data_IF_421988832670
#
_entry.id   IF_421988832670
#
_cell.length_a   1.000
_cell.length_b   1.000
_cell.length_c   1.000
_cell.angle_alpha   90.00
_cell.angle_beta   90.00
_cell.angle_gamma   90.00
#
_symmetry.space_group_name_H-M   'P 1'
#
loop_
_entity.id
_entity.type
_entity.pdbx_description
1 polymer ?
#
# COMPACT_ATOMS: atom_id res chain seq x y z
N UNK A 1 -32.55 -3.45 26.89
CA UNK A 1 -31.07 -2.74 27.24
C UNK A 1 -30.76 -3.10 26.07
N UNK A 2 -30.32 -1.31 25.75
CA UNK A 2 -29.50 -1.00 24.30
C UNK A 2 -28.39 -1.07 25.65
N UNK A 3 -27.27 -1.41 24.76
CA UNK A 3 -25.40 -1.25 25.31
C UNK A 3 -25.16 0.14 25.17
N UNK A 4 -25.64 1.07 25.65
CA UNK A 4 -24.75 2.40 25.90
C UNK A 4 -23.41 2.65 25.60
N UNK A 5 -22.89 3.35 24.97
CA UNK A 5 -21.95 4.32 25.36
C UNK A 5 -20.61 3.77 24.23
N UNK A 6 -20.51 2.56 23.37
CA UNK A 6 -19.52 2.37 22.92
C UNK A 6 -19.20 3.82 21.03
N UNK A 7 -20.36 3.94 20.62
CA UNK A 7 -20.35 4.96 19.67
C UNK A 7 -19.59 6.60 20.04
N UNK A 8 -19.67 6.88 21.41
CA UNK A 8 -18.73 8.11 21.89
C UNK A 8 -17.73 7.77 21.86
N UNK A 9 -17.33 6.70 21.84
CA UNK A 9 -15.61 6.43 21.78
C UNK A 9 -14.91 6.34 20.57
N UNK A 10 -15.91 6.27 19.45
CA UNK A 10 -15.96 5.96 18.48
C UNK A 10 -15.73 7.27 17.27
N UNK A 11 -16.30 7.95 17.75
CA UNK A 11 -16.54 9.52 17.39
C UNK A 11 -15.29 10.25 18.13
N UNK A 12 -14.75 10.27 19.02
CA UNK A 12 -13.75 10.37 19.67
C UNK A 12 -12.38 10.39 19.06
N UNK A 13 -12.39 9.06 18.55
CA UNK A 13 -11.22 8.64 17.80
C UNK A 13 -11.15 8.90 16.36
N UNK A 14 -12.69 9.23 15.34
CA UNK A 14 -12.99 9.98 14.43
C UNK A 14 -12.71 11.65 14.27
N UNK A 15 -12.92 12.10 15.70
CA UNK A 15 -12.51 13.55 15.83
C UNK A 15 -11.05 13.73 15.57
N UNK A 16 -10.26 12.71 16.36
CA UNK A 16 -8.55 13.31 16.37
C UNK A 16 -8.01 12.57 15.47
N UNK A 17 -8.72 12.22 14.04
CA UNK A 17 -8.02 11.82 13.37
C UNK A 17 -8.46 13.12 11.79
N UNK A 18 -9.04 14.12 12.62
CA UNK A 18 -9.23 15.14 11.44
C UNK A 18 -8.65 16.70 12.19
N UNK A 19 -7.57 16.55 12.91
CA UNK A 19 -6.92 17.39 13.47
C UNK A 19 -6.08 18.25 13.04
N UNK A 20 -5.14 17.69 11.84
CA UNK A 20 -4.05 18.33 11.64
C UNK A 20 -4.05 19.02 10.04
N UNK A 21 -4.84 19.63 9.97
CA UNK A 21 -5.06 21.28 9.15
C UNK A 21 -3.92 21.83 8.85
N UNK A 22 -2.47 21.65 9.37
CA UNK A 22 -2.11 23.71 9.20
C UNK A 22 -1.54 23.60 8.01
N UNK A 23 -2.21 24.69 8.41
CA UNK A 23 -2.00 25.79 6.43
C UNK A 23 -0.23 26.20 5.89
N UNK A 24 0.25 24.97 5.90
CA UNK A 24 0.96 25.58 4.96
C UNK A 24 1.13 25.57 3.45
N UNK A 25 1.79 26.36 2.70
CA UNK A 25 1.65 26.09 1.67
C UNK A 25 1.44 24.41 0.72
N UNK A 26 0.29 24.06 0.32
CA UNK A 26 -0.05 22.83 0.02
C UNK A 26 0.54 22.84 -1.62
N UNK A 27 1.50 22.13 -2.14
CA UNK A 27 1.83 21.89 -3.59
C UNK A 27 0.96 20.66 -3.81
N UNK A 28 0.34 20.69 -5.15
CA UNK A 28 -0.66 19.36 -5.41
C UNK A 28 0.07 18.69 -6.55
N UNK A 29 -0.04 17.78 -6.83
CA UNK A 29 0.89 16.22 -7.90
C UNK A 29 -0.65 15.46 -8.24
N UNK A 30 -0.49 15.56 -9.42
CA UNK A 30 -1.58 14.37 -9.79
C UNK A 30 -0.66 13.26 -10.39
N UNK A 31 -0.80 11.99 -10.03
CA UNK A 31 -0.06 10.93 -10.74
C UNK A 31 -0.80 9.60 -10.91
N UNK A 32 -0.52 8.70 -11.55
CA UNK A 32 -0.94 7.53 -11.94
C UNK A 32 0.22 6.50 -11.14
N UNK A 33 -0.61 5.15 -10.67
CA UNK A 33 0.28 4.52 -10.00
C UNK A 33 -0.43 2.91 -10.40
N UNK A 34 0.29 2.12 -11.10
CA UNK A 34 -0.23 0.59 -11.47
C UNK A 34 0.77 0.08 -11.24
N UNK A 35 0.23 -1.51 -10.49
CA UNK A 35 0.88 -2.34 -9.48
C UNK A 35 0.46 -3.69 -10.02
N UNK A 36 1.25 -4.64 -10.47
CA UNK A 36 0.94 -6.28 -11.31
C UNK A 36 1.20 -7.36 -10.22
N UNK A 37 0.62 -7.96 -9.46
CA UNK A 37 1.11 -9.21 -8.52
C UNK A 37 0.85 -10.09 -8.94
N UNK A 38 2.04 -10.75 -8.44
CA UNK A 38 1.44 -12.73 -8.74
C UNK A 38 2.01 -13.18 -7.77
N UNK A 39 0.44 -13.87 -7.20
CA UNK A 39 1.18 -14.78 -6.08
C UNK A 39 1.14 -15.96 -6.03
N UNK A 40 2.03 -17.40 -5.38
CA UNK A 40 1.96 -18.20 -6.01
C UNK A 40 1.94 -19.32 -4.21
N UNK A 41 0.37 -19.70 -3.96
CA UNK A 41 0.36 -20.46 -2.46
C UNK A 41 1.37 -22.14 -2.89
N UNK A 42 2.54 -21.86 -2.27
CA UNK A 42 3.57 -23.26 -2.10
C UNK A 42 2.94 -23.89 -1.21
N UNK A 43 2.35 -23.80 -0.13
CA UNK A 43 1.66 -24.97 0.92
C UNK A 43 0.74 -23.88 1.42
N UNK A 44 -0.15 -24.88 2.77
CA UNK A 44 -1.27 -24.51 3.55
C UNK A 44 -0.72 -23.02 4.07
N UNK A 45 0.80 -23.09 4.31
CA UNK A 45 0.58 -22.23 5.58
C UNK A 45 1.98 -21.27 4.91
N UNK A 46 2.53 -20.97 3.76
CA UNK A 46 3.67 -19.98 2.81
C UNK A 46 2.66 -19.91 1.16
N UNK A 47 3.11 -18.69 1.11
CA UNK A 47 2.80 -17.52 -0.54
C UNK A 47 3.93 -17.44 -0.84
N UNK A 48 4.28 -16.74 -2.07
CA UNK A 48 5.07 -16.46 -2.55
C UNK A 48 5.09 -15.44 -3.41
N UNK A 49 4.88 -14.22 -3.21
CA UNK A 49 4.40 -13.19 -4.04
C UNK A 49 5.77 -11.99 -4.78
N UNK A 50 5.43 -12.26 -6.40
CA UNK A 50 6.62 -10.96 -7.23
C UNK A 50 5.19 -10.27 -7.29
N UNK A 51 5.73 -8.46 -7.43
CA UNK A 51 4.78 -7.48 -7.68
C UNK A 51 5.97 -6.76 -8.65
N UNK A 52 5.67 -5.98 -9.42
CA UNK A 52 6.42 -4.80 -10.21
C UNK A 52 4.96 -3.50 -10.18
N UNK A 53 5.57 -2.23 -10.47
CA UNK A 53 4.68 -1.29 -10.61
C UNK A 53 5.18 -0.16 -11.63
N UNK A 54 4.91 0.68 -11.71
CA UNK A 54 5.46 2.18 -12.27
C UNK A 54 4.78 3.27 -11.62
N UNK A 55 5.06 4.47 -11.07
CA UNK A 55 4.24 5.60 -10.90
C UNK A 55 4.68 6.53 -11.84
N UNK A 56 3.86 7.16 -12.61
CA UNK A 56 3.83 8.57 -12.93
C UNK A 56 3.48 9.73 -12.66
N UNK A 57 3.70 10.83 -13.33
CA UNK A 57 3.24 12.26 -12.49
C UNK A 57 2.76 13.12 -13.71
N UNK A 58 2.06 14.44 -13.87
CA UNK A 58 1.97 15.39 -14.35
C UNK A 58 3.00 16.00 -13.85
N UNK A 59 3.13 17.52 -14.32
CA UNK A 59 4.09 18.69 -13.77
C UNK A 59 2.98 19.53 -13.82
N UNK A 60 3.56 20.69 -13.55
CA UNK A 60 3.11 22.47 -13.35
C UNK A 60 2.65 22.44 -14.74
N UNK A 61 3.46 22.34 -15.82
CA UNK A 61 3.10 22.98 -17.62
C UNK A 61 2.61 21.94 -18.42
N UNK A 62 2.20 20.88 -17.40
CA UNK A 62 1.44 19.07 -18.07
C UNK A 62 0.51 18.32 -16.89
N UNK A 63 -0.27 19.11 -17.26
CA UNK A 63 -1.76 17.93 -16.55
C UNK A 63 -1.95 16.60 -16.84
N UNK A 64 -1.24 16.08 -17.81
CA UNK A 64 -1.27 14.84 -18.04
C UNK A 64 -0.37 14.12 -17.15
N UNK A 65 -1.58 12.77 -16.42
CA UNK A 65 -0.74 12.35 -15.17
C UNK A 65 0.37 10.90 -15.76
N UNK A 66 0.18 10.84 -17.14
CA UNK A 66 0.99 9.89 -17.49
C UNK A 66 2.37 10.65 -18.63
N UNK A 67 2.63 11.94 -18.10
CA UNK A 67 4.02 12.48 -18.73
C UNK A 67 5.32 12.18 -18.28
N UNK A 68 5.18 12.30 -16.71
CA UNK A 68 6.79 11.67 -16.66
C UNK A 68 6.86 10.09 -15.70
N UNK A 69 7.58 9.66 -16.00
CA UNK A 69 7.62 8.10 -15.29
C UNK A 69 8.79 8.69 -13.87
N UNK A 70 8.33 8.48 -12.99
CA UNK A 70 8.87 9.04 -11.55
C UNK A 70 9.69 7.94 -10.88
N UNK A 71 8.73 6.98 -10.67
CA UNK A 71 9.29 5.40 -10.54
C UNK A 71 9.20 4.24 -11.19
N UNK A 72 9.49 3.65 -10.94
CA UNK A 72 9.45 2.44 -11.30
C UNK A 72 10.44 1.16 -9.89
N UNK A 73 9.47 -0.25 -9.81
CA UNK A 73 10.03 -0.76 -8.76
C UNK A 73 9.48 -2.54 -9.35
N UNK A 74 10.32 -3.56 -8.39
CA UNK A 74 9.92 -4.85 -8.29
C UNK A 74 10.12 -5.26 -7.03
N UNK A 75 9.31 -6.03 -6.61
CA UNK A 75 9.12 -6.82 -5.42
C UNK A 75 9.42 -8.24 -4.97
N UNK A 76 9.81 -8.65 -4.14
CA UNK A 76 9.86 -10.47 -4.03
C UNK A 76 9.12 -10.31 -2.38
N UNK A 77 8.14 -11.26 -2.20
CA UNK A 77 7.62 -11.24 -0.99
C UNK A 77 7.64 -13.16 -0.28
N UNK A 78 7.89 -13.07 0.62
CA UNK A 78 7.20 -14.49 1.32
C UNK A 78 6.39 -14.05 2.20
N UNK A 79 5.56 -14.56 2.50
CA UNK A 79 4.05 -14.82 3.29
C UNK A 79 4.25 -16.04 3.96
N UNK A 80 3.96 -15.74 5.69
CA UNK A 80 3.62 -17.13 6.50
C UNK A 80 2.58 -16.56 6.99
N UNK A 81 1.91 -18.08 7.72
CA UNK A 81 0.21 -17.73 7.42
C UNK A 81 0.03 -18.76 9.01
N UNK A 82 0.42 -17.97 10.58
CA UNK A 82 0.46 -19.63 11.60
C UNK A 82 -0.90 -19.45 11.68
N UNK A 83 -2.07 -18.68 11.62
CA UNK A 83 -3.55 -18.84 11.41
C UNK A 83 -4.36 -17.99 10.52
N UNK A 84 -5.52 -18.06 10.32
CA UNK A 84 -6.65 -17.73 9.53
C UNK A 84 -6.36 -16.05 9.68
N UNK A 85 -6.32 -15.36 10.86
CA UNK A 85 -6.46 -14.28 11.26
C UNK A 85 -5.05 -13.14 11.61
N UNK A 86 -3.73 -14.25 10.87
CA UNK A 86 -2.59 -13.66 10.96
C UNK A 86 -1.33 -13.65 9.76
N UNK A 87 -1.20 -12.95 9.27
CA UNK A 87 -0.54 -12.70 7.97
C UNK A 87 1.27 -12.26 8.65
N UNK A 88 2.12 -13.06 8.59
CA UNK A 88 3.71 -12.51 8.11
C UNK A 88 4.17 -12.56 7.14
N UNK A 89 4.97 -11.06 6.77
CA UNK A 89 5.43 -11.25 5.41
C UNK A 89 6.57 -10.47 5.85
N UNK A 90 7.75 -11.16 4.76
CA UNK A 90 9.12 -10.73 4.69
C UNK A 90 8.68 -9.98 3.16
N UNK A 91 9.47 -9.20 2.78
CA UNK A 91 10.42 -9.19 1.16
C UNK A 91 11.54 -8.22 1.31
N UNK A 92 12.08 -8.47 -0.09
CA UNK A 92 13.06 -7.70 -0.35
C UNK A 92 12.20 -6.49 -2.13
N UNK A 93 12.58 -5.64 -2.01
CA UNK A 93 12.31 -4.49 -3.29
C UNK A 93 13.47 -3.86 -3.91
N UNK A 94 13.71 -3.24 -5.14
CA UNK A 94 14.47 -2.71 -5.28
C UNK A 94 13.45 -1.45 -6.14
N UNK A 95 13.54 -0.03 -5.54
CA UNK A 95 13.07 0.98 -6.58
C UNK A 95 13.74 1.49 -7.54
N UNK A 96 13.41 2.18 -8.48
CA UNK A 96 14.27 3.57 -9.02
C UNK A 96 13.49 4.72 -9.35
N UNK A 97 13.55 5.72 -8.60
CA UNK A 97 13.38 6.53 -8.79
C UNK A 97 14.30 7.64 -10.23
N UNK A 98 13.12 8.61 -10.72
CA UNK A 98 13.69 9.36 -11.93
C UNK A 98 13.71 10.21 -11.04
N UNK A 99 14.86 11.48 -12.02
CA UNK A 99 14.83 12.96 -11.90
C UNK A 99 14.29 13.35 -12.07
N UNK A 100 12.79 14.74 -11.29
CA UNK A 100 11.86 15.02 -11.68
C UNK A 100 11.54 16.08 -10.74
N UNK A 101 12.77 17.53 -11.46
CA UNK A 101 12.92 18.49 -10.68
C UNK A 101 11.45 19.03 -10.24
N UNK A 102 10.44 19.30 -10.85
CA UNK A 102 9.12 19.75 -10.26
C UNK A 102 8.54 19.32 -9.13
N UNK A 103 9.17 18.01 -8.63
CA UNK A 103 8.75 17.07 -7.80
C UNK A 103 10.07 17.40 -6.62
N UNK A 104 11.03 17.93 -6.93
CA UNK A 104 12.14 17.48 -6.57
C UNK A 104 12.54 16.86 -5.63
N UNK A 105 12.39 16.05 -6.78
CA UNK A 105 13.06 14.00 -6.85
C UNK A 105 13.86 13.79 -7.65
N UNK A 106 15.30 13.59 -7.21
CA UNK A 106 16.46 13.15 -7.89
C UNK A 106 16.62 11.98 -7.99
N UNK A 107 17.17 11.27 -9.33
CA UNK A 107 17.85 10.03 -9.60
C UNK A 107 17.94 9.27 -8.43
N UNK A 108 17.52 8.00 -8.02
CA UNK A 108 18.27 7.62 -6.90
C UNK A 108 17.21 6.42 -7.41
N UNK A 109 18.55 4.96 -6.91
CA UNK A 109 18.04 4.12 -6.81
C UNK A 109 17.91 3.39 -5.40
N UNK A 110 17.31 2.74 -4.81
CA UNK A 110 16.79 2.57 -3.65
C UNK A 110 16.56 0.71 -3.95
N UNK A 111 17.28 0.14 -2.01
CA UNK A 111 17.31 -1.47 -1.93
C UNK A 111 16.13 -1.09 -0.52
N UNK A 112 15.40 -2.12 -0.37
CA UNK A 112 14.52 -2.24 0.58
C UNK A 112 14.25 -3.57 1.08
N UNK A 113 14.33 -3.67 2.36
CA UNK A 113 13.86 -4.66 3.36
C UNK A 113 12.96 -4.51 4.37
N UNK A 114 12.06 -5.18 4.27
CA UNK A 114 10.51 -5.30 4.95
C UNK A 114 10.04 -6.79 5.49
N UNK A 115 9.60 -6.30 7.16
CA UNK A 115 9.07 -7.14 7.72
C UNK A 115 7.48 -6.55 7.88
N UNK A 116 6.58 -7.66 7.73
CA UNK A 116 5.30 -7.15 7.49
C UNK A 116 4.23 -7.93 8.59
N UNK A 117 3.53 -7.32 9.72
CA UNK A 117 2.65 -7.83 10.40
C UNK A 117 1.31 -7.28 9.92
N UNK A 118 0.03 -8.76 9.73
CA UNK A 118 -1.22 -8.20 9.39
C UNK A 118 -2.27 -9.07 10.17
N UNK A 119 -3.02 -8.42 10.89
CA UNK A 119 -4.38 -8.84 11.70
C UNK A 119 -5.44 -8.64 11.09
N UNK A 120 -6.25 -9.51 11.19
CA UNK A 120 -7.68 -9.70 10.50
C UNK A 120 -8.55 -9.86 11.95
N UNK A 121 -9.26 -8.36 12.03
CA UNK A 121 -10.16 -7.82 13.05
C UNK A 121 -11.41 -8.43 13.11
N UNK A 122 -11.95 -8.58 11.79
CA UNK A 122 -13.22 -8.93 11.49
C UNK A 122 -13.57 -9.99 10.47
N UNK A 123 -14.08 -11.06 11.00
CA UNK A 123 -14.38 -12.44 9.40
C UNK A 123 -16.05 -12.14 8.93
N UNK A 124 -16.72 -10.99 9.35
CA UNK A 124 -18.20 -10.60 8.62
C UNK A 124 -17.81 -10.34 7.36
N UNK A 125 -19.06 -9.69 7.13
CA UNK A 125 -19.03 -9.23 5.47
C UNK A 125 -18.44 -7.83 5.39
N UNK A 126 -18.53 -6.98 6.62
CA UNK A 126 -17.12 -5.66 6.63
C UNK A 126 -15.85 -6.70 7.20
N UNK A 127 -15.03 -6.90 6.57
CA UNK A 127 -13.62 -7.03 6.92
C UNK A 127 -12.70 -6.04 7.52
N UNK A 128 -12.05 -6.09 8.65
CA UNK A 128 -10.89 -5.37 8.64
C UNK A 128 -9.35 -5.75 9.09
N UNK A 129 -8.62 -5.28 8.69
CA UNK A 129 -7.38 -5.93 8.62
C UNK A 129 -6.61 -4.40 9.42
N UNK A 130 -5.89 -4.62 10.31
CA UNK A 130 -4.97 -4.01 11.04
C UNK A 130 -3.07 -4.33 10.29
N UNK A 131 -2.54 -3.56 9.93
CA UNK A 131 -1.07 -3.93 9.05
C UNK A 131 0.56 -2.50 9.63
N UNK A 132 1.05 -3.63 10.32
CA UNK A 132 2.67 -3.15 11.16
C UNK A 132 3.64 -3.09 9.92
N UNK A 133 4.21 -2.79 9.59
CA UNK A 133 5.26 -2.63 8.62
C UNK A 133 6.46 -1.95 9.36
N UNK A 134 7.69 -2.49 9.45
CA UNK A 134 9.36 -2.04 9.63
C UNK A 134 10.12 -2.32 8.07
N UNK A 135 10.45 -1.02 7.38
CA UNK A 135 11.41 -1.22 6.34
C UNK A 135 12.69 -0.64 6.60
N UNK A 136 13.62 -1.61 6.37
CA UNK A 136 14.83 -0.62 6.09
C UNK A 136 15.16 -0.46 4.94
N UNK A 137 15.48 0.85 4.42
CA UNK A 137 15.48 1.73 3.44
C UNK A 137 16.97 2.39 2.97
N UNK A 138 17.72 1.56 1.68
CA UNK A 138 18.82 1.89 1.77
C UNK A 138 19.00 3.01 0.37
N UNK A 139 18.89 4.46 0.33
CA UNK A 139 18.55 5.03 -0.39
C UNK A 139 20.02 5.60 -0.95
N UNK A 140 20.37 5.47 -2.31
CA UNK A 140 21.73 6.63 -2.34
C UNK A 140 21.37 7.31 -2.97
N UNK A 141 22.74 8.02 -2.30
CA UNK A 141 23.04 9.56 -2.42
C UNK A 141 23.06 10.24 -3.64
N UNK A 142 23.59 11.66 -4.45
CA UNK A 142 24.27 11.96 -5.18
C UNK A 142 25.65 11.54 -5.22
N UNK A 143 26.30 11.54 -4.04
CA UNK A 143 27.82 10.73 -4.03
C UNK A 143 27.90 9.08 -4.38
N UNK A 144 26.52 8.55 -4.54
CA UNK A 144 26.38 7.01 -4.83
C UNK A 144 26.81 6.44 -3.81
N UNK A 145 26.62 7.05 -2.22
CA UNK A 145 27.03 6.12 -1.15
C UNK A 145 24.92 5.83 -0.49
N UNK A 146 25.02 4.86 -0.57
CA UNK A 146 23.44 4.54 0.63
C UNK A 146 23.51 4.73 1.64
N UNK A 147 22.71 5.71 2.01
CA UNK A 147 21.84 6.25 3.36
C UNK A 147 20.93 5.14 3.92
N UNK A 148 21.00 4.61 5.33
CA UNK A 148 19.51 4.08 6.13
C UNK A 148 18.81 5.11 6.56
N UNK A 149 17.43 4.14 5.90
CA UNK A 149 16.11 4.96 5.98
C UNK A 149 15.88 4.09 6.79
N UNK A 150 15.36 3.71 8.87
CA UNK A 150 14.26 2.77 9.34
C UNK A 150 12.52 3.53 8.87
N UNK A 151 11.53 3.39 8.74
CA UNK A 151 10.67 3.57 8.49
C UNK A 151 9.61 2.47 8.72
N UNK A 152 8.47 3.11 10.21
CA UNK A 152 7.47 2.58 10.69
C UNK A 152 6.23 2.64 9.67
N UNK A 153 5.28 1.62 9.09
CA UNK A 153 3.77 1.86 8.62
C UNK A 153 3.20 1.23 9.31
N UNK A 154 2.13 2.09 9.31
CA UNK A 154 0.73 1.39 10.26
C UNK A 154 -0.80 1.96 9.23
N UNK A 155 -1.44 0.96 9.27
CA UNK A 155 -2.49 0.78 8.32
C UNK A 155 -3.50 0.29 8.84
N UNK A 156 -5.05 1.03 8.74
CA UNK A 156 -6.08 0.43 8.72
C UNK A 156 -6.91 -0.10 7.68
N UNK A 157 -7.14 -1.00 7.19
CA UNK A 157 -8.07 -1.35 5.77
C UNK A 157 -9.59 -1.76 6.57
N UNK A 158 -10.27 -1.00 5.63
CA UNK A 158 -11.98 -2.16 5.45
C UNK A 158 -12.17 -2.16 4.06
N UNK A 159 -12.60 -3.64 3.66
CA UNK A 159 -13.10 -4.01 2.70
C UNK A 159 -14.74 -4.78 3.04
N UNK A 160 -15.70 -4.16 1.73
CA UNK A 160 -16.68 -4.30 2.09
C UNK A 160 -17.09 -5.20 0.62
N UNK A 161 -17.70 -6.37 0.37
CA UNK A 161 -18.36 -6.57 -0.52
C UNK A 161 -19.82 -6.35 -0.56
N UNK A 162 -20.19 -5.66 -2.07
CA UNK A 162 -21.14 -4.85 -2.31
C UNK A 162 -22.53 -5.59 -2.95
N UNK A 163 -21.98 -7.07 -3.49
CA UNK A 163 -22.91 -7.66 -4.35
C UNK A 163 -22.94 -9.09 -3.68
N UNK A 164 -22.21 -9.56 -2.58
CA UNK A 164 -22.30 -10.92 -2.19
C UNK A 164 -21.87 -10.60 -0.68
N UNK A 165 -21.72 -11.89 0.25
CA UNK A 165 -21.53 -12.04 1.50
C UNK A 165 -19.67 -12.07 1.72
N UNK A 166 -19.09 -12.33 0.65
CA UNK A 166 -17.49 -12.47 0.79
C UNK A 166 -17.11 -11.80 -0.70
N UNK A 167 -15.87 -11.80 -0.82
CA UNK A 167 -15.16 -11.78 -1.99
C UNK A 167 -14.63 -12.81 -2.95
N UNK A 168 -15.72 -13.03 -3.70
CA UNK A 168 -15.73 -14.89 -5.18
C UNK A 168 -15.56 -14.06 -6.41
N UNK A 169 -15.61 -14.86 -7.32
CA UNK A 169 -15.96 -14.31 -8.83
C UNK A 169 -17.11 -14.01 -8.99
N UNK A 170 -17.43 -12.77 -9.50
CA UNK A 170 -18.29 -11.92 -10.19
C UNK A 170 -18.76 -10.74 -8.98
N UNK A 171 -18.12 -10.75 -8.41
CA UNK A 171 -18.10 -9.61 -7.09
C UNK A 171 -17.47 -8.48 -6.93
N UNK A 172 -18.25 -7.42 -7.18
CA UNK A 172 -17.67 -5.92 -6.70
C UNK A 172 -17.44 -6.13 -5.14
N UNK A 173 -16.63 -4.97 -4.72
CA UNK A 173 -16.34 -4.35 -3.61
C UNK A 173 -15.99 -3.42 -3.34
N UNK A 174 -15.86 -2.71 -2.50
CA UNK A 174 -15.32 -1.01 -1.90
C UNK A 174 -14.15 -1.64 -0.99
N UNK A 175 -13.62 -0.82 -1.32
CA UNK A 175 -12.70 -0.88 0.08
C UNK A 175 -11.53 0.50 0.71
N UNK A 176 -11.45 1.08 1.60
CA UNK A 176 -10.85 2.14 2.24
C UNK A 176 -9.98 2.05 3.40
N UNK A 177 -8.35 2.68 3.03
CA UNK A 177 -8.02 2.34 3.81
C UNK A 177 -6.87 3.43 4.30
N UNK A 178 -6.60 3.90 5.70
CA UNK A 178 -5.53 4.70 6.43
C UNK A 178 -4.35 4.65 6.90
N UNK A 179 -3.63 5.12 6.17
CA UNK A 179 -1.76 4.50 6.57
C UNK A 179 -1.14 5.66 6.89
N UNK A 180 -0.39 5.50 8.07
CA UNK A 180 0.63 6.52 8.62
C UNK A 180 2.17 6.10 8.57
N UNK A 181 2.53 6.89 8.28
CA UNK A 181 4.31 6.76 8.00
C UNK A 181 5.11 7.43 9.11
N UNK A 182 6.21 6.85 9.45
CA UNK A 182 6.78 7.53 10.66
C UNK A 182 8.73 7.03 9.88
N UNK A 183 9.25 7.88 10.11
CA UNK A 183 10.75 7.51 9.72
C UNK A 183 12.04 8.25 10.58
N UNK A 184 12.94 7.49 10.70
CA UNK A 184 14.56 8.32 10.95
C UNK A 184 14.97 9.27 10.22
N UNK A 185 15.53 10.36 10.53
CA UNK A 185 16.08 11.78 9.90
C UNK A 185 16.67 11.14 8.60
N UNK A 186 16.81 11.74 7.72
CA UNK A 186 17.33 11.53 6.67
C UNK A 186 18.05 13.12 6.00
N UNK A 187 19.21 12.88 5.17
CA UNK A 187 19.56 13.90 4.37
C UNK A 187 18.82 13.57 2.92
N UNK A 188 18.55 12.69 2.44
CA UNK A 188 17.74 12.61 1.14
C UNK A 188 15.92 12.69 1.02
N UNK A 189 15.54 12.68 2.27
CA UNK A 189 14.33 12.10 2.61
C UNK A 189 13.54 13.23 3.68
N UNK A 190 14.77 13.96 4.26
CA UNK A 190 14.43 14.75 5.03
C UNK A 190 14.48 14.65 6.40
N UNK A 191 14.26 15.57 7.45
CA UNK A 191 14.63 15.43 8.73
C UNK A 191 13.35 15.02 9.65
N UNK A 192 12.08 15.11 8.90
CA UNK A 192 10.83 14.95 9.79
C UNK A 192 10.19 13.56 10.33
N UNK A 193 9.89 13.50 11.48
CA UNK A 193 10.18 11.98 11.54
C UNK A 193 8.57 11.31 11.36
N UNK A 194 7.69 11.84 11.47
CA UNK A 194 6.16 11.87 10.63
C UNK A 194 6.35 11.95 9.41
N UNK A 195 6.73 10.85 8.26
CA UNK A 195 6.77 11.41 7.23
C UNK A 195 5.79 11.37 6.35
N UNK A 196 4.46 10.79 6.52
CA UNK A 196 3.38 10.90 5.74
C UNK A 196 2.06 10.32 5.92
N UNK A 197 0.89 10.33 5.26
CA UNK A 197 -0.30 9.87 5.79
C UNK A 197 -0.72 9.40 4.27
N UNK A 198 -1.16 8.44 4.38
CA UNK A 198 -2.15 7.82 3.22
C UNK A 198 -3.40 7.41 3.01
N UNK A 199 -4.42 8.43 2.27
CA UNK A 199 -5.72 7.77 2.61
C UNK A 199 -5.83 7.32 1.40
N UNK A 200 -6.54 5.86 1.28
CA UNK A 200 -7.08 4.70 -0.36
C UNK A 200 -8.45 4.66 -0.28
N UNK A 201 -9.25 5.18 -1.13
CA UNK A 201 -10.37 4.55 -1.36
C UNK A 201 -10.74 4.18 -3.00
N UNK A 202 -11.74 3.23 -2.92
CA UNK A 202 -11.22 2.25 -4.52
C UNK A 202 -12.50 1.32 -4.56
N UNK A 203 -12.71 0.47 -5.44
CA UNK A 203 -13.55 -0.38 -5.51
C UNK A 203 -12.60 -1.84 -6.53
N UNK A 204 -12.84 -3.42 -6.49
CA UNK A 204 -12.38 -3.93 -6.90
C UNK A 204 -13.29 -4.78 -7.50
N UNK A 205 -12.69 -5.84 -8.83
CA UNK A 205 -13.83 -6.66 -8.96
C UNK A 205 -13.03 -8.23 -9.28
N UNK A 206 -13.53 -9.02 -8.50
CA UNK A 206 -13.02 -10.72 -8.77
C UNK A 206 -13.42 -11.22 -10.17
N UNK A 207 -12.89 -11.22 -11.32
CA UNK A 207 -13.03 -11.63 -12.69
C UNK A 207 -13.28 -13.62 -12.10
N UNK A 208 -12.16 -13.79 -11.65
CA UNK A 208 -11.91 -15.27 -11.90
C UNK A 208 -11.47 -15.67 -10.27
N UNK A 209 -11.09 -16.69 -9.79
CA UNK A 209 -10.18 -16.93 -8.71
C UNK A 209 -9.01 -16.28 -8.70
N UNK A 210 -8.33 -16.73 -9.69
CA UNK A 210 -6.89 -16.28 -9.96
C UNK A 210 -6.80 -14.91 -10.53
N UNK A 211 -7.88 -14.04 -10.79
CA UNK A 211 -7.58 -12.40 -11.22
C UNK A 211 -8.67 -11.90 -10.78
N UNK A 212 -8.14 -10.66 -9.84
CA UNK A 212 -8.65 -9.63 -9.38
C UNK A 212 -7.93 -8.62 -10.16
N UNK A 213 -8.94 -7.20 -9.80
CA UNK A 213 -8.52 -5.64 -10.33
C UNK A 213 -9.08 -4.69 -9.47
N UNK A 214 -8.47 -4.03 -8.88
CA UNK A 214 -8.77 -2.30 -7.97
C UNK A 214 -8.29 -1.70 -8.65
N UNK A 215 -9.35 -0.42 -8.84
CA UNK A 215 -8.94 0.63 -9.05
C UNK A 215 -9.87 1.44 -7.93
N UNK A 216 -8.54 2.38 -7.42
CA UNK A 216 -8.66 3.62 -6.45
C UNK A 216 -7.78 4.72 -6.54
N UNK A 217 -8.71 5.78 -5.53
CA UNK A 217 -8.10 7.13 -5.45
C UNK A 217 -7.46 6.76 -4.33
N UNK A 218 -6.22 7.57 -4.14
CA UNK A 218 -5.09 7.55 -3.10
C UNK A 218 -4.91 9.20 -3.12
N UNK A 219 -5.16 9.53 -2.20
CA UNK A 219 -4.28 10.95 -0.88
C UNK A 219 -3.13 10.59 -0.37
N UNK A 220 -1.86 11.29 -0.65
CA UNK A 220 -0.89 10.96 -0.07
C UNK A 220 -0.43 12.58 0.20
N UNK A 221 -0.30 12.80 1.74
CA UNK A 221 -0.03 13.95 2.27
C UNK A 221 1.19 13.86 2.75
N UNK A 222 2.68 14.69 2.66
CA UNK A 222 3.59 14.93 2.81
C UNK A 222 4.32 15.85 3.85
N UNK A 223 3.89 16.27 4.96
CA UNK A 223 4.56 16.90 5.67
C UNK A 223 5.93 17.72 5.83
N UNK A 224 6.48 18.85 5.48
CA UNK A 224 8.21 19.21 4.96
C UNK A 224 8.01 20.28 6.68
N UNK A 225 9.00 20.65 6.86
CA UNK A 225 9.44 22.11 7.39
C UNK A 225 8.52 23.28 6.68
N UNK A 226 9.28 22.96 5.61
CA UNK A 226 9.48 24.53 5.02
C UNK A 226 7.76 24.33 4.01
N UNK A 227 7.09 23.39 3.24
CA UNK A 227 6.20 22.85 2.71
C UNK A 227 5.28 21.85 3.12
N UNK A 228 3.84 21.61 2.52
CA UNK A 228 3.49 20.49 2.63
C UNK A 228 3.39 19.68 1.03
N UNK A 229 3.44 18.43 0.73
CA UNK A 229 3.29 18.08 -0.61
C UNK A 229 2.05 17.01 -0.52
N UNK A 230 0.73 17.35 -1.76
CA UNK A 230 0.01 16.73 -1.64
C UNK A 230 -0.04 15.76 -2.90
N UNK A 231 0.12 14.74 -2.86
CA UNK A 231 -0.01 13.88 -4.06
C UNK A 231 -1.33 12.82 -4.04
N UNK A 232 -1.77 13.27 -5.03
CA UNK A 232 -3.53 13.00 -5.43
C UNK A 232 -3.25 11.56 -6.72
N UNK A 233 -3.32 10.31 -6.17
CA UNK A 233 -3.48 9.53 -7.61
C UNK A 233 -4.52 8.63 -7.91
N UNK A 234 -4.58 8.58 -9.21
CA UNK A 234 -5.57 7.00 -9.87
C UNK A 234 -4.10 5.83 -9.61
N UNK A 235 -4.96 4.82 -9.03
CA UNK A 235 -4.36 3.79 -8.86
C UNK A 235 -5.20 2.46 -9.53
N UNK A 236 -4.33 1.76 -9.97
CA UNK A 236 -4.79 0.51 -10.59
C UNK A 236 -4.09 -0.75 -10.24
N UNK A 237 -4.53 -1.48 -9.48
CA UNK A 237 -3.80 -2.78 -8.83
C UNK A 237 -4.46 -3.94 -9.43
N UNK A 238 -3.46 -5.17 -10.02
CA UNK A 238 -3.85 -6.24 -10.74
C UNK A 238 -3.49 -7.50 -9.97
N UNK A 239 -4.10 -8.32 -9.77
CA UNK A 239 -3.79 -9.53 -8.99
C UNK A 239 -3.62 -10.44 -9.57
N UNK A 240 -2.74 -11.37 -9.80
CA UNK A 240 -2.92 -12.57 -10.61
C UNK A 240 -2.76 -14.15 -9.38
N UNK A 241 -3.20 -14.83 -9.16
CA UNK A 241 -3.46 -15.88 -7.92
C UNK A 241 -3.35 -17.55 -8.53
N UNK A 242 -1.85 -18.08 -8.67
CA UNK A 242 -1.77 -19.12 -9.03
C UNK A 242 -1.54 -19.07 -10.82
N UNK A 243 -1.67 -18.10 -11.38
CA UNK A 243 -2.50 -17.81 -13.06
C UNK A 243 -0.88 -19.64 -13.40
N UNK A 244 0.33 -19.23 -13.06
CA UNK A 244 1.23 -21.01 -13.66
C UNK A 244 0.57 -22.55 -12.58
N UNK A 245 -0.60 -22.40 -12.35
CA UNK A 245 -0.71 -23.51 -11.52
C UNK A 245 -0.55 -24.71 -12.38
N UNK A 246 -0.65 -24.83 -13.50
CA UNK A 246 -0.86 -25.59 -14.47
C UNK A 246 0.70 -26.17 -15.12
N UNK A 247 1.47 -25.24 -14.84
CA UNK A 247 3.06 -25.15 -15.88
C UNK A 247 3.93 -26.14 -14.66
N UNK A 248 3.08 -25.65 -12.95
CA UNK A 248 4.10 -26.10 -12.37
C UNK A 248 3.15 -27.46 -11.31
N UNK A 249 3.09 -28.67 -11.48
CA UNK A 249 2.57 -30.12 -11.38
C UNK A 249 2.31 -30.11 -9.92
N UNK A 250 1.96 -29.06 -8.88
CA UNK A 250 1.62 -29.06 -7.68
C UNK A 250 0.26 -28.96 -7.01
N UNK A 251 -0.61 -29.70 -7.21
CA UNK A 251 -2.00 -29.62 -6.71
C UNK A 251 -1.99 -29.19 -4.90
N UNK A 252 -1.56 -28.21 -5.02
CA UNK A 252 -1.20 -27.49 -3.57
C UNK A 252 -2.17 -26.33 -3.60
N UNK A 253 -3.44 -25.79 -3.64
CA UNK A 253 -4.68 -25.12 -3.03
C UNK A 253 -4.67 -24.63 -2.00
N UNK A 254 -3.67 -23.78 -1.32
CA UNK A 254 -4.12 -23.51 -0.06
C UNK A 254 -5.56 -22.95 -0.06
N UNK A 255 -6.43 -23.46 0.88
CA UNK A 255 -7.86 -22.48 1.22
C UNK A 255 -7.85 -21.59 1.79
N UNK A 256 -8.26 -20.42 0.79
CA UNK A 256 -8.29 -19.09 0.65
C UNK A 256 -8.39 -18.62 2.66
N UNK A 257 -7.55 -17.85 3.08
CA UNK A 257 -8.09 -17.39 4.41
C UNK A 257 -8.34 -16.10 4.06
N UNK A 258 -9.22 -16.00 5.21
CA UNK A 258 -9.93 -14.57 5.22
C UNK A 258 -8.96 -13.04 5.12
N UNK A 259 -7.92 -13.66 5.09
CA UNK A 259 -6.70 -12.04 5.07
C UNK A 259 -6.68 -12.16 3.62
N UNK A 260 -6.69 -13.21 2.74
CA UNK A 260 -6.13 -13.04 0.81
C UNK A 260 -7.52 -12.75 0.41
N UNK A 261 -8.72 -12.49 1.07
CA UNK A 261 -10.20 -12.74 0.30
C UNK A 261 -10.40 -10.77 0.48
#
# INVERSE_FOLDING_TARGET
>A
VLPGNNYKKIWLYLLLLTGFAAYSQTENYMQFWNEYAFVKDVNEKWSLEADMGITTSGIPEHNNIFYNLIQFYGRGWAHYYPSERVKISFFYAFFYNTNVPELLQDKSPEHRLAAQFTYLMTKTRLRTNLRGRLEDRHLENDAGYFEVVMRLRMQAKATYPLNGPIIKPGVIYTFMSDEVMFKTRSSISGNTFFDRNRLTVGFGYSFVNEFQVELSYVNELLPRPDKTSSYDAIQVNVVFTDLFSDLFKGKFKREKTAIDK
#
